data_IF_554394116205
#
_entry.id   IF_554394116205
#
_cell.length_a   1.000
_cell.length_b   1.000
_cell.length_c   1.000
_cell.angle_alpha   90.00
_cell.angle_beta   90.00
_cell.angle_gamma   90.00
#
_symmetry.space_group_name_H-M   'P 1'
#
loop_
_entity.id
_entity.type
_entity.pdbx_description
1 polymer ?
#
# COMPACT_ATOMS: atom_id res chain seq x y z
N UNK A 1 4.69 -10.71 -10.37
CA UNK A 1 5.15 -11.37 -8.84
C UNK A 1 4.50 -12.89 -8.81
N UNK A 2 3.12 -12.61 -8.31
CA UNK A 2 2.68 -13.67 -8.06
C UNK A 2 2.06 -14.61 -9.03
N UNK A 3 1.97 -14.19 -10.53
CA UNK A 3 1.77 -15.40 -11.48
C UNK A 3 3.29 -15.78 -11.80
N UNK A 4 4.61 -15.19 -11.78
CA UNK A 4 5.64 -15.86 -12.06
C UNK A 4 5.91 -16.61 -11.09
N UNK A 5 5.77 -16.52 -9.77
CA UNK A 5 6.00 -17.14 -8.89
C UNK A 5 5.19 -18.40 -8.93
N UNK A 6 3.61 -18.41 -9.31
CA UNK A 6 2.57 -19.31 -9.54
C UNK A 6 3.59 -20.40 -10.25
N UNK A 7 4.17 -20.13 -11.50
CA UNK A 7 4.52 -20.43 -12.72
C UNK A 7 5.92 -21.65 -12.36
N UNK A 8 6.85 -21.09 -11.54
CA UNK A 8 7.90 -21.85 -11.41
C UNK A 8 8.07 -22.57 -9.21
N UNK A 9 6.60 -22.62 -8.96
CA UNK A 9 6.61 -22.94 -7.97
C UNK A 9 7.07 -24.54 -7.93
N UNK A 10 7.60 -25.48 -9.03
CA UNK A 10 7.88 -26.82 -8.83
C UNK A 10 9.22 -26.74 -8.56
N UNK A 11 10.27 -25.35 -9.00
CA UNK A 11 11.72 -25.70 -8.28
C UNK A 11 11.80 -25.60 -7.38
N UNK A 12 11.17 -24.66 -6.31
CA UNK A 12 11.21 -24.46 -4.93
C UNK A 12 9.96 -24.41 -4.54
N UNK A 13 9.07 -25.43 -3.87
CA UNK A 13 7.82 -24.92 -3.96
C UNK A 13 7.82 -24.27 -2.26
N UNK A 14 8.72 -24.29 -1.20
CA UNK A 14 8.73 -23.50 -0.10
C UNK A 14 9.32 -21.94 -0.01
N UNK A 15 9.87 -21.97 -1.10
CA UNK A 15 10.29 -19.83 -1.32
C UNK A 15 9.26 -19.78 -2.48
N UNK A 16 8.82 -20.18 -3.24
CA UNK A 16 7.88 -19.81 -3.98
C UNK A 16 6.32 -19.82 -3.11
N UNK A 17 5.76 -20.38 -2.40
CA UNK A 17 4.86 -20.53 -1.30
C UNK A 17 5.27 -19.86 -0.61
N UNK A 18 6.08 -19.17 0.05
CA UNK A 18 6.64 -17.96 0.64
C UNK A 18 6.38 -16.69 -0.20
N UNK A 19 6.69 -16.33 -1.63
CA UNK A 19 6.42 -15.55 -2.30
C UNK A 19 4.92 -14.83 -2.88
N UNK A 20 4.21 -15.99 -2.86
CA UNK A 20 2.61 -16.02 -3.18
C UNK A 20 2.28 -15.49 -2.22
N UNK A 21 2.61 -15.64 -0.95
CA UNK A 21 1.95 -15.66 0.23
C UNK A 21 2.29 -14.06 0.76
N UNK A 22 3.36 -13.82 0.19
CA UNK A 22 4.08 -12.39 1.04
C UNK A 22 2.94 -11.48 -0.03
N UNK A 23 3.00 -11.39 -1.43
CA UNK A 23 2.25 -10.95 -2.35
C UNK A 23 0.87 -10.16 -1.98
N UNK A 24 0.11 -11.41 -1.42
CA UNK A 24 -1.16 -11.26 -1.34
C UNK A 24 -1.52 -10.68 -0.14
N UNK A 25 -0.63 -11.08 1.16
CA UNK A 25 -0.59 -10.05 2.12
C UNK A 25 -0.56 -8.58 1.92
N UNK A 26 0.90 -7.99 0.84
CA UNK A 26 0.98 -6.77 0.91
C UNK A 26 -0.26 -6.39 -0.08
N UNK A 27 -0.61 -7.21 -0.96
CA UNK A 27 -1.92 -6.44 -1.76
C UNK A 27 -3.34 -6.50 -1.23
N UNK A 28 -3.38 -7.05 0.13
CA UNK A 28 -4.65 -7.08 0.54
C UNK A 28 -4.64 -6.25 1.94
N UNK A 29 -3.53 -5.72 2.51
CA UNK A 29 -3.35 -5.37 3.80
C UNK A 29 -2.44 -3.94 3.81
N UNK A 30 -0.99 -3.91 2.91
CA UNK A 30 -0.68 -2.98 2.30
C UNK A 30 -0.79 -1.89 1.60
N UNK A 31 -0.93 -2.55 0.27
CA UNK A 31 -1.74 -1.28 -0.57
C UNK A 31 -3.11 -1.30 -1.15
N UNK A 32 -4.13 -1.04 -0.23
CA UNK A 32 -5.15 -0.27 0.17
C UNK A 32 -5.10 0.97 0.77
N UNK A 33 -3.76 0.96 2.12
CA UNK A 33 -3.58 2.30 1.79
C UNK A 33 -2.98 3.21 1.16
N UNK A 34 -3.29 2.76 -0.44
CA UNK A 34 -2.40 4.09 -1.43
C UNK A 34 -3.46 4.86 -1.60
N UNK A 35 -4.65 3.94 -1.48
CA UNK A 35 -6.35 4.79 -2.20
C UNK A 35 -6.43 5.67 -0.79
N UNK A 36 -6.46 5.56 0.25
CA UNK A 36 -6.53 5.90 1.84
C UNK A 36 -5.83 7.25 1.40
N UNK A 37 -4.31 7.16 1.18
CA UNK A 37 -3.01 8.40 1.22
C UNK A 37 -3.25 9.78 0.42
N UNK A 38 -3.65 8.74 -0.96
CA UNK A 38 -3.94 9.58 -2.48
C UNK A 38 -4.91 10.31 -1.88
N UNK A 39 -6.19 10.33 -1.16
CA UNK A 39 -7.81 10.87 -0.74
C UNK A 39 -7.55 12.07 -0.19
N UNK A 40 -5.88 11.36 0.68
CA UNK A 40 -6.29 12.56 1.85
C UNK A 40 -5.00 13.54 1.57
N UNK A 41 -4.21 13.37 0.75
CA UNK A 41 -3.46 14.17 -0.24
C UNK A 41 -4.18 14.80 -1.41
N UNK A 42 -5.14 14.30 -2.19
CA UNK A 42 -5.70 15.51 -2.89
C UNK A 42 -7.22 16.00 -2.31
N UNK A 43 -7.70 15.66 -1.29
CA UNK A 43 -9.03 16.37 -0.74
C UNK A 43 -8.80 17.71 -0.14
N UNK A 44 -7.59 18.21 -0.16
CA UNK A 44 -6.83 19.54 0.70
C UNK A 44 -7.47 20.04 -0.16
N UNK A 45 -8.67 20.82 -0.29
CA UNK A 45 -9.02 22.00 -1.18
C UNK A 45 -8.72 23.03 -0.37
N UNK A 46 -8.18 23.69 -1.15
CA UNK A 46 -7.42 25.37 -0.99
C UNK A 46 -6.53 25.57 0.31
N UNK A 47 -5.84 24.36 0.97
CA UNK A 47 -4.85 24.49 1.68
C UNK A 47 -5.47 24.30 3.74
N UNK A 48 -6.71 23.98 3.00
CA UNK A 48 -7.81 23.61 4.40
C UNK A 48 -6.77 22.47 5.34
N UNK A 49 -6.95 22.69 6.53
CA UNK A 49 -5.77 21.65 7.40
C UNK A 49 -4.84 22.38 8.16
N UNK A 50 -3.18 22.13 8.34
CA UNK A 50 -2.17 22.75 8.87
C UNK A 50 -1.42 24.07 8.11
N UNK A 51 -2.15 24.27 7.03
CA UNK A 51 -1.79 25.85 5.82
C UNK A 51 -2.53 26.36 6.71
N UNK A 52 -4.28 26.03 7.27
CA UNK A 52 -4.84 27.25 7.37
C UNK A 52 -4.89 27.65 9.30
N UNK A 53 -4.18 26.91 9.70
CA UNK A 53 -3.95 27.18 11.13
C UNK A 53 -3.44 28.46 11.53
N UNK A 54 -3.41 29.13 12.52
CA UNK A 54 -2.44 30.34 12.79
C UNK A 54 -1.73 29.64 14.46
N UNK A 55 -0.87 30.29 14.48
CA UNK A 55 0.54 29.73 15.62
C UNK A 55 0.33 28.92 16.71
N UNK A 56 -1.09 29.84 17.29
CA UNK A 56 -1.15 30.17 18.30
C UNK A 56 -2.50 29.12 18.47
N UNK A 57 -2.71 28.29 17.64
CA UNK A 57 -3.83 26.70 17.11
C UNK A 57 -2.35 25.60 17.01
N UNK A 58 -1.65 25.39 17.30
CA UNK A 58 -0.83 24.72 17.24
C UNK A 58 -0.31 24.24 18.71
#
# INVERSE_FOLDING_TARGET
AQLAAATKRDEDPAFHDAKIATARFYAEHVLPQAAALEVAIVSAKGGEGVLALSEDQF
#
